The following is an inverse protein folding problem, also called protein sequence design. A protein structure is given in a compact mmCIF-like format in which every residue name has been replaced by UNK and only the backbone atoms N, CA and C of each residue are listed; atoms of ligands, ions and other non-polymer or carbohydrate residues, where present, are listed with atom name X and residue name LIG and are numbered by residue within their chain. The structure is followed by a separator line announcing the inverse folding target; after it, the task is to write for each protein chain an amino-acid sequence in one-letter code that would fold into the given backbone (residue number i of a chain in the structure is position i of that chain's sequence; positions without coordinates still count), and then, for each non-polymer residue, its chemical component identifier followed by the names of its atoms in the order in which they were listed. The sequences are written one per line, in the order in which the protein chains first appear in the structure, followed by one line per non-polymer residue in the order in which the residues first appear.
data_IF_125873369539
#
_entry.id   IF_125873369539
#
_cell.length_a   1.000
_cell.length_b   1.000
_cell.length_c   1.000
_cell.angle_alpha   90.00
_cell.angle_beta   90.00
_cell.angle_gamma   90.00
#
_symmetry.space_group_name_H-M   'P 1'
#
loop_
_entity.id
_entity.type
_entity.pdbx_description
1 polymer ?
#
# COMPACT_ATOMS: atom_id res chain seq x y z
N UNK A 1 10.86 0.40 -14.83
CA UNK A 1 11.44 -0.88 -14.28
C UNK A 1 10.18 -1.83 -14.70
N UNK A 2 10.45 -3.19 -15.19
CA UNK A 2 9.03 -3.89 -15.21
C UNK A 2 9.20 -3.95 -13.51
N UNK A 3 7.83 -5.04 -13.58
CA UNK A 3 6.63 -4.91 -12.53
C UNK A 3 7.41 -6.35 -11.66
N UNK A 4 7.86 -6.35 -11.10
CA UNK A 4 8.43 -7.97 -10.01
C UNK A 4 7.32 -8.72 -10.17
N UNK A 5 7.97 -10.49 -9.74
CA UNK A 5 6.63 -10.88 -9.68
C UNK A 5 5.79 -11.13 -8.16
N UNK A 6 4.50 -11.89 -7.88
CA UNK A 6 3.91 -11.74 -6.90
C UNK A 6 4.99 -12.13 -5.91
N UNK A 7 5.32 -12.97 -5.66
CA UNK A 7 6.11 -12.93 -4.03
C UNK A 7 7.26 -11.86 -3.86
N UNK A 8 7.85 -12.00 -4.97
CA UNK A 8 9.26 -10.72 -5.15
C UNK A 8 8.22 -9.67 -4.74
N UNK A 9 6.98 -9.16 -4.80
CA UNK A 9 6.49 -7.86 -4.51
C UNK A 9 6.02 -8.14 -2.92
N UNK A 10 5.82 -8.92 -2.67
CA UNK A 10 5.35 -9.29 -1.21
C UNK A 10 6.07 -9.48 -0.06
N UNK A 11 7.42 -10.09 -0.86
CA UNK A 11 8.77 -10.02 0.26
C UNK A 11 9.37 -8.97 0.26
N UNK A 12 9.57 -7.92 -0.81
CA UNK A 12 9.74 -6.57 -0.85
C UNK A 12 8.68 -5.41 0.19
N UNK A 13 7.75 -5.78 -0.14
CA UNK A 13 6.56 -4.88 1.23
C UNK A 13 6.49 -5.30 2.35
N UNK A 14 7.18 -7.07 2.91
CA UNK A 14 7.54 -7.04 4.06
C UNK A 14 8.38 -6.45 4.62
N UNK A 15 9.74 -6.32 3.58
CA UNK A 15 10.98 -6.35 4.02
C UNK A 15 11.07 -4.82 4.67
N UNK A 16 10.08 -3.84 3.84
CA UNK A 16 9.71 -2.31 4.25
C UNK A 16 9.35 -2.14 5.66
N UNK A 17 10.26 -1.93 6.56
CA UNK A 17 9.57 -1.49 7.60
C UNK A 17 8.38 -0.31 7.78
N UNK A 18 7.38 -0.28 8.70
CA UNK A 18 6.50 0.80 8.52
C UNK A 18 5.62 0.88 9.60
N UNK A 19 6.23 0.76 10.86
CA UNK A 19 5.65 0.84 12.16
C UNK A 19 4.62 2.23 11.92
N UNK A 20 3.08 2.15 12.10
CA UNK A 20 3.04 3.25 12.93
C UNK A 20 2.11 2.71 14.74
N UNK A 21 2.52 3.55 15.78
CA UNK A 21 2.38 3.33 16.86
C UNK A 21 1.93 4.93 17.45
N UNK A 22 1.17 4.59 18.75
CA UNK A 22 0.72 5.68 19.47
C UNK A 22 2.08 6.63 20.18
N UNK A 23 3.23 5.74 20.19
CA UNK A 23 4.34 6.27 21.24
C UNK A 23 5.90 6.77 19.64
N UNK A 24 5.77 7.66 19.43
CA UNK A 24 6.81 8.15 18.67
C UNK A 24 7.84 7.54 18.01
N UNK A 25 8.68 6.97 19.03
CA UNK A 25 9.64 6.55 19.43
C UNK A 25 9.99 5.15 18.94
N UNK A 26 8.78 4.18 18.28
CA UNK A 26 8.55 3.36 17.90
C UNK A 26 8.05 2.90 16.56
N UNK A 27 7.64 4.37 15.93
CA UNK A 27 7.54 4.56 14.74
C UNK A 27 8.59 4.66 13.54
N UNK A 28 7.93 4.10 12.34
CA UNK A 28 8.87 3.90 11.12
C UNK A 28 8.00 4.58 10.26
N UNK A 29 9.18 4.96 9.01
CA UNK A 29 8.71 5.82 7.88
C UNK A 29 8.38 4.57 7.01
N UNK A 30 6.91 4.90 6.10
CA UNK A 30 6.13 4.46 5.09
C UNK A 30 7.08 4.39 4.13
N UNK A 31 7.86 5.60 3.85
CA UNK A 31 8.20 5.83 2.94
C UNK A 31 8.86 5.07 1.54
N UNK A 32 9.76 3.54 2.01
CA UNK A 32 9.95 2.64 1.26
C UNK A 32 8.88 1.93 0.66
N UNK A 33 7.80 1.70 1.44
CA UNK A 33 6.58 0.77 1.01
C UNK A 33 5.96 1.57 -0.20
N UNK A 34 6.07 3.01 -0.09
CA UNK A 34 5.39 4.23 -0.92
C UNK A 34 6.18 4.00 -2.00
N UNK A 35 7.45 3.84 -2.31
CA UNK A 35 8.53 4.21 -3.33
C UNK A 35 8.38 2.73 -4.00
N UNK A 36 8.23 1.41 -3.36
CA UNK A 36 7.83 0.33 -3.90
C UNK A 36 6.57 0.36 -5.15
N UNK A 37 5.61 0.78 -4.55
CA UNK A 37 4.27 0.89 -4.67
C UNK A 37 4.31 1.58 -6.14
N UNK A 38 4.40 2.52 -5.47
CA UNK A 38 5.26 4.22 -6.98
C UNK A 38 5.31 3.41 -7.75
N UNK A 39 6.94 3.10 -8.21
CA UNK A 39 7.75 2.66 -9.05
C UNK A 39 7.03 1.11 -9.70
N UNK A 40 5.97 0.28 -9.01
CA UNK A 40 5.30 -0.66 -9.93
C UNK A 40 3.62 0.04 -10.43
N UNK A 41 3.13 0.81 -9.67
CA UNK A 41 2.09 1.44 -10.33
C UNK A 41 2.78 2.40 -11.58
N UNK A 42 3.45 2.90 -11.85
CA UNK A 42 3.68 3.67 -12.79
C UNK A 42 4.54 2.77 -13.89
N UNK A 43 4.81 1.55 -13.86
CA UNK A 43 5.69 0.39 -14.14
C UNK A 43 4.25 0.10 -15.50
N UNK A 44 2.69 -0.26 -14.52
CA UNK A 44 1.74 -0.18 -15.18
C UNK A 44 0.66 0.48 -16.03
N UNK A 45 1.44 1.75 -15.73
CA UNK A 45 0.76 3.00 -16.94
C UNK A 45 0.02 4.07 -15.68
N UNK A 46 0.47 3.95 -14.49
CA UNK A 46 -0.38 4.54 -13.45
C UNK A 46 0.26 6.18 -13.24
N UNK A 47 -0.63 7.37 -13.72
CA UNK A 47 0.09 8.38 -12.57
C UNK A 47 -0.03 8.62 -10.80
N UNK A 48 1.14 8.46 -10.87
CA UNK A 48 1.26 8.53 -9.15
C UNK A 48 1.39 9.69 -8.16
N UNK A 49 0.44 10.10 -7.54
CA UNK A 49 1.12 11.09 -6.35
C UNK A 49 1.54 10.82 -5.32
N UNK A 50 2.24 11.44 -4.38
CA UNK A 50 2.86 11.00 -3.24
C UNK A 50 2.93 12.40 -2.24
N UNK A 51 2.20 12.05 -1.33
CA UNK A 51 1.80 13.43 -0.11
C UNK A 51 2.21 12.74 1.32
N UNK A 52 3.38 13.16 1.41
CA UNK A 52 3.56 13.52 3.25
C UNK A 52 2.55 14.01 3.72
N UNK A 53 2.40 13.62 5.27
CA UNK A 53 1.16 13.86 6.24
C UNK A 53 1.78 15.46 6.22
N UNK A 54 0.35 16.25 6.83
CA UNK A 54 0.74 17.51 7.31
C UNK A 54 1.22 17.15 9.11
N UNK A 55 0.61 16.53 9.66
CA UNK A 55 0.95 15.36 11.28
C UNK A 55 1.44 14.24 10.78
N UNK A 56 3.08 13.99 10.72
CA UNK A 56 3.49 12.68 10.96
C UNK A 56 4.63 12.63 9.92
N UNK A 57 5.51 13.42 10.03
CA UNK A 57 7.28 13.48 8.75
C UNK A 57 7.40 12.00 9.09
N UNK A 58 7.57 11.82 7.89
CA UNK A 58 8.45 10.92 7.18
C UNK A 58 7.14 9.07 7.06
N UNK A 59 5.65 10.09 7.19
CA UNK A 59 4.24 9.26 7.00
C UNK A 59 3.76 9.74 5.79
N UNK A 60 3.58 9.10 4.89
CA UNK A 60 3.60 9.37 3.09
C UNK A 60 2.02 8.69 2.56
N UNK A 61 1.34 9.11 1.96
CA UNK A 61 0.10 8.62 1.62
C UNK A 61 0.44 8.68 -0.62
N UNK A 62 0.02 6.95 -0.62
CA UNK A 62 -0.01 7.11 -2.47
C UNK A 62 -1.30 7.48 -2.80
N UNK A 63 -1.64 8.06 -3.79
CA UNK A 63 -2.43 7.88 -4.30
C UNK A 63 -2.42 7.82 -6.46
N UNK A 64 -2.23 6.46 -6.49
CA UNK A 64 -2.32 5.89 -8.32
C UNK A 64 -3.21 6.17 -9.17
N UNK A 65 -3.31 6.78 -10.14
CA UNK A 65 -4.58 7.02 -10.87
C UNK A 65 -3.77 6.07 -12.70
N UNK A 66 -4.83 5.82 -12.80
CA UNK A 66 -4.62 4.79 -14.45
C UNK A 66 -5.94 5.05 -15.09
N UNK A 67 -5.94 6.20 -16.49
CA UNK A 67 -7.01 6.46 -17.27
C UNK A 67 -7.69 7.66 -16.86
N UNK A 68 -8.40 8.24 -17.70
CA UNK A 68 -9.14 9.83 -17.74
C UNK A 68 -10.48 9.97 -17.42
N UNK A 69 -10.81 10.95 -16.77
CA UNK A 69 -12.20 11.40 -16.32
C UNK A 69 -12.14 11.14 -14.61
N UNK A 70 -13.66 11.30 -14.08
CA UNK A 70 -13.94 11.31 -12.63
C UNK A 70 -14.60 9.42 -12.36
N UNK A 71 -14.98 8.93 -11.35
CA UNK A 71 -15.25 7.83 -11.20
C UNK A 71 -14.41 6.69 -11.00
N UNK A 72 -15.22 5.54 -11.50
CA UNK A 72 -14.10 4.33 -11.72
C UNK A 72 -14.04 3.28 -10.22
N UNK A 73 -12.58 2.51 -10.35
CA UNK A 73 -13.12 1.44 -9.01
C UNK A 73 -11.56 2.48 -8.66
N UNK A 74 -11.82 2.35 -7.14
CA UNK A 74 -10.57 2.60 -6.44
C UNK A 74 -10.20 1.20 -5.10
N UNK A 75 -9.03 0.89 -5.54
CA UNK A 75 -8.56 -0.09 -4.43
C UNK A 75 -7.70 0.56 -3.00
N UNK A 76 -8.58 0.77 -2.28
CA UNK A 76 -7.83 1.26 -1.40
C UNK A 76 -7.26 0.25 -0.05
N UNK A 77 -5.83 0.48 0.73
CA UNK A 77 -5.24 -0.22 1.72
C UNK A 77 -4.26 0.78 2.57
N UNK A 78 -3.83 0.27 3.44
CA UNK A 78 -2.73 1.35 4.38
C UNK A 78 -1.64 0.69 4.11
N UNK A 79 -0.49 1.30 4.50
CA UNK A 79 1.16 0.87 4.04
C UNK A 79 1.50 0.83 5.81
N UNK A 80 1.04 1.46 6.64
CA UNK A 80 1.82 1.24 8.33
C UNK A 80 1.22 -0.53 8.62
N UNK A 81 1.93 -1.09 9.71
CA UNK A 81 1.88 -1.93 10.33
C UNK A 81 1.94 -1.55 11.89
N UNK A 82 1.60 -2.27 13.09
CA UNK A 82 1.39 -2.15 14.29
C UNK A 82 2.78 -2.70 14.76
N UNK A 83 3.19 -1.96 16.10
CA UNK A 83 4.26 -2.47 16.86
C UNK A 83 4.40 -3.71 17.22
N UNK A 84 5.32 -5.00 17.55
CA UNK A 84 5.38 -6.00 17.57
C UNK A 84 6.47 -6.38 19.04
N UNK A 85 6.23 -7.87 19.26
CA UNK A 85 7.07 -8.38 20.36
C UNK A 85 7.95 -9.13 19.71
N UNK A 86 9.27 -8.86 19.60
CA UNK A 86 9.84 -9.80 19.02
C UNK A 86 10.13 -11.47 19.83
N UNK A 87 9.86 -11.51 21.13
CA UNK A 87 9.77 -12.52 22.18
C UNK A 87 8.73 -13.38 21.46
N UNK A 88 7.63 -12.94 20.97
CA UNK A 88 6.52 -13.90 20.21
C UNK A 88 6.16 -14.82 18.88
N UNK A 89 7.47 -14.17 18.21
CA UNK A 89 7.48 -14.73 16.59
C UNK A 89 8.46 -15.65 16.55
N UNK A 90 8.00 -16.66 16.23
CA UNK A 90 8.61 -18.02 15.51
C UNK A 90 9.32 -17.68 14.24
N UNK A 91 9.43 -16.70 13.47
CA UNK A 91 9.63 -15.99 12.14
C UNK A 91 10.19 -14.55 12.23
N UNK A 92 10.92 -14.28 11.67
CA UNK A 92 11.42 -12.88 11.38
C UNK A 92 10.39 -11.94 11.17
N UNK A 93 9.51 -11.29 11.59
CA UNK A 93 7.97 -10.25 10.89
C UNK A 93 8.82 -9.47 9.73
N UNK A 94 9.84 -9.00 9.49
CA UNK A 94 10.52 -8.17 8.40
C UNK A 94 10.94 -9.37 7.37
N UNK A 95 10.71 -10.27 7.31
CA UNK A 95 11.02 -11.34 6.57
C UNK A 95 9.92 -12.24 5.77
N UNK A 96 9.46 -11.80 4.62
CA UNK A 96 8.25 -13.08 4.23
C UNK A 96 8.85 -14.62 4.34
N UNK A 97 8.43 -15.23 5.46
CA UNK A 97 8.59 -16.55 5.12
C UNK A 97 7.56 -17.86 5.08
N UNK A 98 7.42 -18.67 4.53
CA UNK A 98 6.76 -19.47 4.45
C UNK A 98 6.80 -20.92 4.97
N UNK A 99 6.20 -21.60 5.76
CA UNK A 99 5.82 -22.63 6.21
C UNK A 99 4.58 -23.32 6.01
N UNK A 100 4.59 -24.43 6.00
CA UNK A 100 2.88 -25.15 6.35
C UNK A 100 1.91 -24.50 4.69
N UNK A 101 2.53 -24.12 3.91
CA UNK A 101 1.69 -23.04 2.93
C UNK A 101 1.04 -22.35 3.59
N UNK A 102 1.59 -21.10 4.26
CA UNK A 102 1.52 -20.45 5.02
C UNK A 102 2.50 -19.22 4.59
N UNK A 103 2.31 -18.05 4.64
CA UNK A 103 3.16 -16.59 4.13
C UNK A 103 3.03 -15.88 5.61
N UNK A 104 4.42 -16.00 6.53
CA UNK A 104 4.66 -15.15 7.83
C UNK A 104 5.53 -13.89 7.55
N UNK A 105 4.75 -13.30 8.27
CA UNK A 105 5.40 -11.49 8.33
C UNK A 105 4.48 -10.41 8.23
N UNK A 106 5.08 -9.61 9.46
CA UNK A 106 4.37 -8.24 9.49
C UNK A 106 3.81 -7.50 8.55
N UNK A 107 2.30 -7.18 8.65
CA UNK A 107 1.51 -6.85 7.62
C UNK A 107 1.61 -7.91 6.24
N UNK A 108 1.54 -9.32 6.47
CA UNK A 108 1.01 -10.06 5.48
C UNK A 108 -0.01 -10.10 5.57
N UNK A 109 -0.54 -9.94 6.41
CA UNK A 109 -2.73 -10.10 6.29
C UNK A 109 -2.96 -8.76 6.23
N UNK A 110 -2.53 -8.03 7.25
CA UNK A 110 -2.83 -6.24 7.73
C UNK A 110 -1.49 -5.41 7.20
N UNK A 111 -2.15 -4.58 6.05
CA UNK A 111 -2.27 -5.42 4.85
C UNK A 111 -1.37 -5.24 3.34
N UNK A 112 -0.60 -5.09 3.91
CA UNK A 112 0.85 -4.95 2.64
C UNK A 112 0.68 -5.95 1.43
N UNK A 113 0.05 -7.28 1.83
CA UNK A 113 -0.13 -8.25 1.08
C UNK A 113 -1.51 -7.80 0.08
N UNK A 114 -2.05 -6.97 0.20
CA UNK A 114 -3.31 -6.74 -0.55
C UNK A 114 -2.77 -6.21 -1.78
N UNK A 115 -1.88 -5.19 -1.67
CA UNK A 115 -0.73 -4.26 -2.90
C UNK A 115 -0.52 -5.15 -3.65
N UNK A 116 0.30 -6.41 -3.29
CA UNK A 116 1.40 -7.36 -4.15
C UNK A 116 0.09 -8.10 -5.27
N UNK A 117 -0.86 -8.41 -4.45
CA UNK A 117 -2.36 -8.83 -5.28
C UNK A 117 -2.68 -8.30 -6.17
N UNK A 118 -2.98 -7.20 -5.47
CA UNK A 118 -3.88 -5.77 -6.53
C UNK A 118 -3.00 -6.29 -7.97
N UNK A 119 -1.52 -5.35 -7.93
CA UNK A 119 -0.84 -5.15 -9.07
C UNK A 119 -0.98 -6.46 -9.74
N UNK A 120 -0.44 -7.71 -9.24
CA UNK A 120 -0.71 -8.75 -9.73
C UNK A 120 -1.92 -8.62 -10.73
N UNK A 121 -2.88 -8.70 -10.07
CA UNK A 121 -4.36 -8.85 -11.06
C UNK A 121 -4.35 -7.41 -11.97
N UNK A 122 -4.04 -6.66 -11.74
CA UNK A 122 -3.99 -5.29 -12.53
C UNK A 122 -2.96 -5.34 -13.97
N UNK A 123 -1.88 -5.96 -13.43
CA UNK A 123 -0.73 -6.25 -14.77
C UNK A 123 -1.38 -7.71 -15.71
N UNK A 124 -2.36 -8.38 -15.56
CA UNK A 124 -3.27 -9.11 -16.18
C UNK A 124 -4.63 -8.35 -16.96
N UNK A 125 -4.56 -7.73 -16.52
CA UNK A 125 -5.45 -6.80 -17.31
C UNK A 125 -5.04 -6.49 -18.78
N UNK A 126 -6.46 -6.24 -20.02
CA UNK A 126 -5.97 -6.20 -21.33
C UNK A 126 -6.41 -4.67 -21.26
N UNK A 127 -5.49 -3.90 -20.96
CA UNK A 127 -6.02 -2.08 -20.42
C UNK A 127 -6.48 -1.87 -21.96
N UNK A 128 -6.78 -2.20 -23.11
CA UNK A 128 -7.76 -1.76 -24.51
C UNK A 128 -9.18 -1.94 -24.00
N UNK A 129 -9.40 -2.66 -23.07
CA UNK A 129 -10.61 -2.65 -22.55
C UNK A 129 -10.94 -1.86 -21.23
N UNK A 130 -10.15 -0.98 -20.84
CA UNK A 130 -10.47 -0.62 -19.65
C UNK A 130 -11.41 1.12 -19.94
N UNK A 131 -12.36 1.17 -19.78
CA UNK A 131 -13.17 2.56 -20.00
C UNK A 131 -13.56 3.10 -18.89
N UNK A 132 -12.58 3.27 -17.94
CA UNK A 132 -13.26 3.83 -16.65
C UNK A 132 -11.94 3.64 -15.57
N UNK A 133 -11.53 4.78 -15.15
CA UNK A 133 -10.25 5.11 -14.55
C UNK A 133 -10.26 4.04 -13.46
N UNK A 134 -8.72 3.76 -13.19
CA UNK A 134 -8.51 2.93 -11.88
C UNK A 134 -7.83 3.77 -10.99
N UNK A 135 -7.92 3.43 -9.59
CA UNK A 135 -7.25 4.25 -8.53
C UNK A 135 -6.46 3.16 -7.90
N UNK A 136 -5.45 3.47 -7.38
CA UNK A 136 -5.04 2.44 -5.97
C UNK A 136 -4.33 3.71 -5.08
N UNK A 137 -4.94 3.72 -3.63
CA UNK A 137 -4.71 4.91 -2.60
C UNK A 137 -4.35 3.74 -1.29
N UNK A 138 -3.12 4.00 -1.50
CA UNK A 138 -2.45 3.23 -0.36
C UNK A 138 -2.27 4.63 1.12
N UNK A 139 -2.77 4.47 2.35
CA UNK A 139 -2.53 5.77 3.31
C UNK A 139 -1.73 5.61 4.04
N UNK A 140 -1.08 6.09 5.13
CA UNK A 140 -0.56 6.08 6.55
C UNK A 140 -1.27 5.99 7.61
N UNK A 141 -1.11 5.35 8.78
CA UNK A 141 -1.42 6.03 10.12
C UNK A 141 -2.99 5.64 10.14
N UNK A 142 -3.22 4.29 9.48
CA UNK A 142 -4.03 3.59 9.62
C UNK A 142 -4.69 3.37 11.30
N UNK A 143 -3.53 2.47 11.89
CA UNK A 143 -3.49 1.77 12.52
C UNK A 143 -3.53 2.46 14.11
N UNK A 144 -3.32 3.79 14.12
CA UNK A 144 -3.57 4.95 14.96
C UNK A 144 -4.61 5.99 14.48
N UNK A 145 -4.34 6.79 14.30
CA UNK A 145 -5.04 8.08 14.01
C UNK A 145 -6.01 8.62 12.67
N UNK A 146 -5.53 7.29 12.05
CA UNK A 146 -6.63 7.75 10.56
C UNK A 146 -6.12 8.75 9.77
N UNK A 147 -5.19 9.16 10.12
CA UNK A 147 -4.45 10.69 9.66
C UNK A 147 -4.18 10.65 8.35
N UNK A 148 -4.09 9.85 7.70
CA UNK A 148 -3.95 9.75 5.56
C UNK A 148 -5.01 9.71 5.06
N UNK A 149 -6.24 8.67 5.86
CA UNK A 149 -7.74 8.50 5.09
C UNK A 149 -8.45 9.98 5.20
N UNK A 150 -8.16 11.46 6.44
CA UNK A 150 -8.61 12.16 7.12
C UNK A 150 -7.82 13.21 6.16
N UNK A 151 -6.68 13.16 5.50
CA UNK A 151 -6.17 13.92 4.34
C UNK A 151 -7.15 14.06 2.81
N UNK A 152 -6.73 12.23 2.91
CA UNK A 152 -7.36 12.19 1.38
C UNK A 152 -8.86 12.26 0.95
N UNK A 153 -9.59 12.59 2.40
CA UNK A 153 -11.26 13.13 2.32
C UNK A 153 -10.93 14.61 2.20
N UNK A 154 -9.41 15.09 2.12
CA UNK A 154 -9.80 16.64 1.30
C UNK A 154 -9.55 16.92 0.31
N UNK A 155 -8.54 15.90 -0.52
CA UNK A 155 -7.90 15.94 -2.28
C UNK A 155 -8.93 15.76 -3.02
N UNK A 156 -8.85 17.25 -3.68
CA UNK A 156 -9.67 17.71 -4.62
C UNK A 156 -10.34 16.86 -5.66
N UNK A 157 -11.92 16.51 -6.10
CA UNK A 157 -11.92 15.87 -7.29
C UNK A 157 -11.86 14.32 -6.67
N UNK A 158 -11.15 13.87 -5.77
CA UNK A 158 -11.33 12.18 -6.08
C UNK A 158 -12.70 11.59 -5.45
N UNK A 159 -13.38 11.37 -6.57
CA UNK A 159 -15.02 10.78 -6.35
C UNK A 159 -14.96 9.59 -7.54
N UNK A 160 -14.05 8.43 -6.66
CA UNK A 160 -14.86 7.03 -7.18
C UNK A 160 -15.77 6.73 -7.15
N UNK A 161 -16.45 6.04 -8.15
CA UNK A 161 -17.68 5.68 -8.65
C UNK A 161 -18.02 3.85 -7.75
N UNK A 162 -17.08 3.28 -7.11
CA UNK A 162 -16.97 2.74 -6.01
C UNK A 162 -15.41 2.58 -5.49
N UNK A 163 -15.68 1.68 -3.87
CA UNK A 163 -14.43 1.31 -3.88
C UNK A 163 -14.26 -0.20 -3.30
N UNK A 164 -13.24 -0.72 -2.99
CA UNK A 164 -12.93 -1.86 -2.33
C UNK A 164 -11.80 -1.87 -1.63
N UNK A 165 -12.37 -1.90 0.12
CA UNK A 165 -10.91 -1.92 0.42
C UNK A 165 -10.40 -3.40 1.11
N UNK A 166 -8.86 -3.57 0.84
CA UNK A 166 -8.35 -4.46 1.13
C UNK A 166 -8.11 -5.09 3.07
#
# INVERSE_FOLDING_TARGET
MSLPSFLSMYQQLIAAPSISAIEDSLCMSNKEVISLLASWCESLGFTCEITELEQGKGRYNLLAKRGEGDGGLMLAGHTDTVPFDDSRWNYDPFKLSEHNNKLYGLGSIDMKGFFAFVLQAISELDTTKQTEPLLILATADEETTMAGAQQICRHPNLKPARCIIG
#
